data_IF_858514194606
#
_entry.id   IF_858514194606
#
_cell.length_a   1.000
_cell.length_b   1.000
_cell.length_c   1.000
_cell.angle_alpha   90.00
_cell.angle_beta   90.00
_cell.angle_gamma   90.00
#
_symmetry.space_group_name_H-M   'P 1'
#
loop_
_entity.id
_entity.type
_entity.pdbx_description
1 polymer ?
#
# COMPACT_ATOMS: atom_id res chain seq x y z
N UNK A 1 -3.64 5.01 -12.68
CA UNK A 1 -2.92 4.92 -11.62
C UNK A 1 -3.81 4.83 -10.11
N UNK A 2 -4.49 6.24 -10.38
CA UNK A 2 -5.11 7.10 -9.07
C UNK A 2 -5.62 5.72 -8.42
N UNK A 3 -7.10 5.43 -9.00
CA UNK A 3 -7.97 4.78 -8.24
C UNK A 3 -7.16 3.74 -7.47
N UNK A 4 -6.08 2.83 -8.05
CA UNK A 4 -5.46 1.67 -7.16
C UNK A 4 -4.56 2.53 -6.08
N UNK A 5 -3.96 3.62 -6.29
CA UNK A 5 -3.37 4.45 -5.56
C UNK A 5 -3.87 4.79 -3.80
N UNK A 6 -5.02 5.34 -4.62
CA UNK A 6 -6.14 5.98 -3.61
C UNK A 6 -6.80 4.84 -2.51
N UNK A 7 -6.87 3.64 -3.22
CA UNK A 7 -7.32 1.98 -2.53
C UNK A 7 -6.44 1.67 -1.61
N UNK A 8 -5.04 2.20 -1.97
CA UNK A 8 -3.70 1.95 -1.04
C UNK A 8 -3.86 2.64 0.06
N UNK A 9 -3.77 4.43 -0.22
CA UNK A 9 -3.97 5.01 0.96
C UNK A 9 -5.18 5.41 2.09
N UNK A 10 -6.08 5.15 1.08
CA UNK A 10 -7.26 4.68 2.08
C UNK A 10 -6.77 3.72 3.32
N UNK A 11 -6.67 2.74 3.07
CA UNK A 11 -6.42 1.31 3.96
C UNK A 11 -5.32 1.77 4.75
N UNK A 12 -4.26 2.83 4.88
CA UNK A 12 -3.13 3.30 5.38
C UNK A 12 -4.36 4.08 6.22
N UNK A 13 -4.93 4.93 5.90
CA UNK A 13 -5.42 5.40 6.65
C UNK A 13 -6.38 4.90 7.79
N UNK A 14 -7.34 4.04 7.24
CA UNK A 14 -8.17 3.06 8.40
C UNK A 14 -7.19 2.79 9.63
N UNK A 15 -6.08 2.06 8.94
CA UNK A 15 -4.62 1.58 9.63
C UNK A 15 -4.69 2.61 10.91
N UNK A 16 -4.25 4.06 10.43
CA UNK A 16 -3.74 4.70 11.04
C UNK A 16 -4.39 5.51 12.18
N UNK A 17 -5.90 4.95 12.00
CA UNK A 17 -6.66 5.80 12.07
C UNK A 17 -7.25 4.60 13.97
N UNK A 18 -7.14 3.35 13.43
CA UNK A 18 -7.03 2.25 14.60
C UNK A 18 -6.06 2.24 15.65
N UNK A 19 -4.78 2.54 14.92
CA UNK A 19 -3.61 2.52 15.49
C UNK A 19 -3.65 3.64 16.65
N UNK A 20 -4.25 5.06 16.30
CA UNK A 20 -4.55 6.01 17.32
C UNK A 20 -5.56 6.15 18.61
N UNK A 21 -6.66 5.46 17.80
CA UNK A 21 -7.61 5.47 18.43
C UNK A 21 -8.27 4.27 19.50
N UNK A 22 -7.79 3.18 18.88
CA UNK A 22 -8.31 1.73 19.45
C UNK A 22 -7.59 1.20 20.00
N UNK A 23 -5.67 1.33 19.47
CA UNK A 23 -4.76 0.56 20.18
C UNK A 23 -3.90 1.60 21.04
N UNK A 24 -4.14 2.58 21.15
CA UNK A 24 -3.37 4.08 21.95
C UNK A 24 -1.65 3.93 21.31
N UNK A 25 -2.06 3.22 20.40
CA UNK A 25 -0.20 3.17 19.92
C UNK A 25 0.00 4.38 18.52
N UNK A 26 1.28 4.19 18.33
CA UNK A 26 1.64 5.13 16.91
C UNK A 26 1.29 5.07 15.83
N UNK A 27 0.14 5.80 14.64
CA UNK A 27 -0.15 5.06 13.33
C UNK A 27 1.00 5.12 12.81
N UNK A 28 1.07 4.29 12.01
CA UNK A 28 1.23 3.17 11.17
C UNK A 28 0.81 3.07 9.74
N UNK A 29 1.60 2.43 8.62
CA UNK A 29 0.87 2.18 7.33
C UNK A 29 1.25 0.43 7.44
N UNK A 30 0.87 -0.41 8.14
CA UNK A 30 1.14 -2.04 7.84
C UNK A 30 -0.34 -2.68 8.03
N UNK A 31 -0.86 -2.81 6.50
CA UNK A 31 -1.65 -3.68 6.72
C UNK A 31 -1.39 -5.28 6.81
N UNK A 32 -2.28 -5.85 8.27
CA UNK A 32 -2.39 -6.87 8.07
C UNK A 32 -3.45 -7.93 7.31
N UNK A 33 -2.59 -8.14 5.99
CA UNK A 33 -3.79 -9.20 4.92
C UNK A 33 -4.41 -10.28 5.44
N UNK A 34 -4.27 -10.65 6.68
CA UNK A 34 -5.02 -11.82 7.26
C UNK A 34 -6.43 -11.36 7.54
N UNK A 35 -6.74 -9.65 8.33
CA UNK A 35 -7.74 -8.80 7.88
C UNK A 35 -8.68 -8.44 7.12
N UNK A 36 -8.59 -8.65 5.89
CA UNK A 36 -8.84 -8.39 4.87
C UNK A 36 -9.49 -9.67 3.84
N UNK A 37 -10.45 -9.23 3.35
CA UNK A 37 -11.03 -10.29 2.17
C UNK A 37 -10.04 -11.04 0.98
N UNK A 38 -10.27 -11.41 0.70
CA UNK A 38 -9.56 -12.48 -0.75
C UNK A 38 -9.49 -11.72 -1.63
N UNK A 39 -10.78 -11.00 -2.16
CA UNK A 39 -10.53 -9.60 -3.24
C UNK A 39 -9.92 -8.63 -2.79
N UNK A 40 -9.68 -7.83 -1.51
CA UNK A 40 -8.86 -6.98 -0.93
C UNK A 40 -7.36 -7.36 -1.42
N UNK A 41 -7.42 -8.66 -0.71
CA UNK A 41 -5.31 -9.47 -0.98
C UNK A 41 -5.61 -9.58 -2.22
N UNK A 42 -6.02 -9.58 -3.14
CA UNK A 42 -5.60 -9.64 -4.84
C UNK A 42 -5.10 -8.41 -5.31
N UNK A 43 -6.21 -7.68 -5.07
CA UNK A 43 -6.02 -6.24 -4.95
C UNK A 43 -4.83 -5.68 -4.80
N UNK A 44 -4.32 -5.34 -3.21
CA UNK A 44 -3.82 -5.21 -2.87
C UNK A 44 -2.09 -5.84 -3.53
N UNK A 45 -2.13 -7.27 -3.74
CA UNK A 45 -1.06 -7.33 -4.69
C UNK A 45 -0.65 -6.95 -6.03
N UNK A 46 -1.99 -7.01 -6.87
CA UNK A 46 -1.96 -5.93 -8.01
C UNK A 46 -1.61 -4.76 -7.26
N UNK A 47 -1.63 -4.26 -6.72
CA UNK A 47 -1.63 -2.45 -6.68
C UNK A 47 0.47 -3.00 -5.88
N UNK A 48 0.40 -3.37 -5.99
CA UNK A 48 2.24 -3.65 -5.10
C UNK A 48 3.31 -3.80 -6.27
N UNK A 49 2.63 -5.00 -7.29
CA UNK A 49 3.33 -5.26 -8.39
C UNK A 49 3.41 -3.96 -9.53
N UNK A 50 2.38 -3.08 -9.81
CA UNK A 50 2.42 -1.50 -10.25
C UNK A 50 3.06 -0.93 -9.95
N UNK A 51 3.55 -0.80 -7.94
CA UNK A 51 4.38 0.26 -7.88
C UNK A 51 5.77 -0.49 -8.07
N UNK A 52 6.56 -1.49 -8.16
CA UNK A 52 7.12 -2.32 -8.25
C UNK A 52 7.82 -1.97 -9.39
N UNK A 53 7.00 -2.38 -10.85
CA UNK A 53 7.02 -1.70 -12.03
C UNK A 53 7.22 -0.01 -12.43
N UNK A 54 6.11 1.19 -11.59
CA UNK A 54 6.79 2.54 -11.56
C UNK A 54 8.12 2.14 -10.98
N UNK A 55 8.59 1.87 -9.76
CA UNK A 55 9.88 1.98 -8.89
C UNK A 55 11.56 1.23 -9.88
N UNK A 56 10.96 0.40 -10.39
CA UNK A 56 11.87 -0.07 -11.62
C UNK A 56 12.12 0.83 -12.70
N UNK A 57 11.00 1.36 -13.43
CA UNK A 57 11.31 2.85 -14.68
C UNK A 57 11.95 3.79 -13.74
N UNK A 58 11.25 4.23 -12.89
CA UNK A 58 12.30 5.22 -11.91
C UNK A 58 13.34 5.18 -12.09
N UNK A 59 13.69 4.28 -11.60
CA UNK A 59 15.37 3.86 -10.96
C UNK A 59 16.12 3.87 -12.02
N UNK A 60 15.68 3.11 -13.43
CA UNK A 60 16.32 3.17 -14.68
C UNK A 60 16.26 4.42 -15.27
N UNK A 61 14.91 5.24 -15.37
CA UNK A 61 14.98 6.82 -16.05
C UNK A 61 15.67 7.47 -15.17
N UNK A 62 16.34 7.72 -13.93
CA UNK A 62 16.56 8.21 -12.92
C UNK A 62 18.40 7.96 -13.04
N UNK A 63 18.73 6.61 -12.78
CA UNK A 63 20.02 6.26 -12.79
C UNK A 63 20.73 5.52 -13.65
N UNK A 64 20.05 4.55 -14.54
CA UNK A 64 20.40 4.34 -15.86
C UNK A 64 20.59 2.32 -15.47
N UNK A 65 20.56 2.03 -14.75
CA UNK A 65 20.72 1.14 -13.92
C UNK A 65 18.99 0.20 -13.40
N UNK A 66 19.41 -0.93 -13.95
CA UNK A 66 17.93 -2.13 -13.73
C UNK A 66 18.24 -3.10 -12.28
#
# INVERSE_FOLDING_TARGET
LDTVYSYLMQQRFVRQVKASIEENGKPDNYINPKKLSRIEQTTLKEIFKRIEKFQAKLSFDFTGMT
#
